data_IF_937532929931
#
_entry.id   IF_937532929931
#
_cell.length_a   1.000
_cell.length_b   1.000
_cell.length_c   1.000
_cell.angle_alpha   90.00
_cell.angle_beta   90.00
_cell.angle_gamma   90.00
#
_symmetry.space_group_name_H-M   'P 1'
#
loop_
_entity.id
_entity.type
_entity.pdbx_description
1 polymer ?
#
# COMPACT_ATOMS: atom_id res chain seq x y z
N UNK A 1 -21.14 -17.15 8.10
CA UNK A 1 -21.17 -15.62 8.87
C UNK A 1 -19.43 -15.43 8.37
N UNK A 2 -19.33 -13.94 7.98
CA UNK A 2 -18.48 -13.46 7.32
C UNK A 2 -18.41 -12.30 8.66
N UNK A 3 -16.94 -11.57 8.95
CA UNK A 3 -16.48 -11.32 9.65
C UNK A 3 -16.87 -9.65 9.09
N UNK A 4 -17.86 -9.00 9.91
CA UNK A 4 -18.63 -7.65 9.94
C UNK A 4 -16.82 -6.81 9.53
N UNK A 5 -16.88 -6.50 8.03
CA UNK A 5 -15.58 -5.59 8.27
C UNK A 5 -15.79 -4.03 8.78
N UNK A 6 -15.43 -3.82 10.17
CA UNK A 6 -15.39 -2.70 11.05
C UNK A 6 -14.17 -1.58 9.82
N UNK A 7 -14.61 -0.93 9.38
CA UNK A 7 -14.01 0.40 8.53
C UNK A 7 -13.99 0.91 10.81
N UNK A 8 -12.98 1.95 10.69
CA UNK A 8 -12.80 2.39 12.22
C UNK A 8 -12.94 3.87 11.68
N UNK A 9 -14.10 4.43 11.20
CA UNK A 9 -14.37 6.09 11.09
C UNK A 9 -14.81 6.13 11.75
N UNK A 10 -14.28 7.27 12.83
CA UNK A 10 -14.75 7.79 13.56
C UNK A 10 -16.14 8.83 13.39
N UNK A 11 -17.40 8.42 13.78
CA UNK A 11 -18.43 9.57 14.01
C UNK A 11 -17.56 10.95 14.60
N UNK A 12 -18.12 12.02 13.65
CA UNK A 12 -17.30 13.14 13.88
C UNK A 12 -16.62 13.77 13.61
N UNK A 13 -15.78 13.44 12.54
CA UNK A 13 -14.38 14.22 12.03
C UNK A 13 -14.66 14.39 10.95
N UNK A 14 -14.25 15.74 10.86
CA UNK A 14 -14.07 16.48 9.27
C UNK A 14 -13.14 15.73 8.17
N UNK A 15 -13.74 15.03 7.14
CA UNK A 15 -12.75 14.01 6.26
C UNK A 15 -12.68 15.00 5.25
N UNK A 16 -12.89 16.66 4.77
CA UNK A 16 -13.03 16.93 4.14
C UNK A 16 -11.51 17.59 3.12
N UNK A 17 -10.12 17.28 3.67
CA UNK A 17 -9.13 17.68 2.90
C UNK A 17 -7.89 16.13 2.48
N UNK A 18 -7.82 15.33 3.25
CA UNK A 18 -6.68 14.69 2.93
C UNK A 18 -7.10 13.16 3.29
N UNK A 19 -7.13 12.26 2.09
CA UNK A 19 -7.10 10.74 1.75
C UNK A 19 -5.99 10.25 2.17
N UNK A 20 -5.34 9.72 3.00
CA UNK A 20 -4.00 8.55 3.01
C UNK A 20 -4.85 7.54 4.13
N UNK A 21 -4.34 6.33 3.14
CA UNK A 21 -4.51 4.86 4.22
C UNK A 21 -3.17 4.46 3.96
N UNK A 22 -2.70 4.09 5.51
CA UNK A 22 -1.71 2.44 5.72
C UNK A 22 -2.34 1.34 5.91
N UNK A 23 -1.75 0.76 4.72
CA UNK A 23 -2.23 -0.66 4.47
C UNK A 23 -1.24 -2.08 4.62
N UNK A 24 -1.28 -3.10 5.55
CA UNK A 24 -0.84 -4.34 5.14
C UNK A 24 -1.44 -5.30 4.11
N UNK A 25 -0.68 -6.19 3.73
CA UNK A 25 -1.10 -7.54 3.15
C UNK A 25 -0.30 -8.63 3.47
N UNK A 26 -1.29 -9.19 4.37
CA UNK A 26 0.45 -11.01 4.13
C UNK A 26 -0.13 -11.77 3.99
N UNK A 27 1.21 -12.35 3.56
CA UNK A 27 1.10 -13.87 2.51
C UNK A 27 0.01 -14.91 3.87
N UNK A 28 -0.33 -15.65 3.01
CA UNK A 28 -0.61 -17.00 3.63
C UNK A 28 0.18 -17.56 4.91
N UNK A 29 -0.56 -17.73 5.94
CA UNK A 29 0.50 -17.81 7.30
C UNK A 29 1.78 -17.66 7.11
N UNK A 30 1.81 -15.94 6.75
CA UNK A 30 3.07 -15.59 7.01
C UNK A 30 4.56 -15.99 6.40
N UNK A 31 4.73 -17.04 5.80
CA UNK A 31 5.33 -17.52 4.87
C UNK A 31 6.08 -16.38 3.93
N UNK A 32 7.26 -16.42 4.46
CA UNK A 32 8.40 -15.57 3.73
C UNK A 32 8.37 -16.28 2.32
N UNK A 33 7.88 -15.71 1.43
CA UNK A 33 7.36 -15.81 -0.14
C UNK A 33 8.28 -14.78 -0.88
N UNK A 34 8.40 -13.94 -0.50
CA UNK A 34 8.93 -12.80 -1.11
C UNK A 34 10.51 -12.42 -1.35
N UNK A 35 11.35 -13.14 -0.13
CA UNK A 35 13.15 -13.27 -0.21
C UNK A 35 13.31 -12.99 1.13
N UNK A 36 14.08 -12.83 1.78
CA UNK A 36 14.69 -12.60 2.90
C UNK A 36 15.14 -11.23 3.85
N UNK A 37 15.42 -11.03 4.66
CA UNK A 37 15.70 -9.73 4.81
C UNK A 37 17.09 -10.38 5.58
N UNK A 38 18.20 -9.64 5.13
CA UNK A 38 20.07 -9.53 5.13
C UNK A 38 20.30 -7.85 5.80
N UNK A 39 22.01 -7.86 6.03
CA UNK A 39 22.39 -6.68 6.76
C UNK A 39 22.40 -5.58 5.71
N UNK A 40 21.71 -5.48 4.26
CA UNK A 40 21.25 -4.52 3.59
C UNK A 40 20.21 -4.30 3.40
N UNK A 41 19.53 -4.52 4.28
CA UNK A 41 17.75 -4.64 4.14
C UNK A 41 17.12 -5.88 3.50
N UNK A 42 16.04 -6.01 2.98
CA UNK A 42 15.00 -6.82 2.02
C UNK A 42 15.52 -7.76 0.64
N UNK A 43 16.39 -8.11 0.89
CA UNK A 43 16.82 -9.20 -0.45
C UNK A 43 15.82 -9.70 -1.33
N UNK A 44 14.79 -8.94 -1.79
CA UNK A 44 13.58 -9.64 -2.88
C UNK A 44 14.07 -10.42 -3.84
N UNK A 45 13.47 -11.64 -3.75
CA UNK A 45 13.48 -13.32 -5.06
C UNK A 45 12.39 -12.67 -5.87
N UNK A 46 12.67 -13.71 -7.11
CA UNK A 46 11.75 -13.06 -8.02
C UNK A 46 10.37 -12.63 -7.95
N UNK A 47 9.93 -14.00 -6.64
CA UNK A 47 8.12 -13.53 -6.34
C UNK A 47 8.00 -11.87 -5.87
N UNK A 48 8.77 -11.32 -5.06
CA UNK A 48 9.28 -10.31 -4.37
C UNK A 48 9.44 -9.16 -5.14
N UNK A 49 10.18 -9.43 -6.43
CA UNK A 49 9.58 -8.59 -7.45
C UNK A 49 8.80 -8.20 -8.40
N UNK A 50 7.40 -9.47 -8.59
CA UNK A 50 6.66 -9.33 -9.06
C UNK A 50 5.79 -8.56 -8.27
N UNK A 51 5.60 -8.93 -6.59
CA UNK A 51 4.73 -7.83 -5.70
C UNK A 51 5.33 -6.53 -5.61
N UNK A 52 6.53 -6.19 -5.92
CA UNK A 52 7.27 -5.02 -5.81
C UNK A 52 6.85 -4.33 -6.95
N UNK A 53 6.54 -4.83 -7.96
CA UNK A 53 6.47 -3.99 -9.20
C UNK A 53 4.96 -3.97 -9.67
N UNK A 54 3.83 -4.99 -9.09
CA UNK A 54 2.56 -4.70 -9.18
C UNK A 54 2.57 -3.66 -8.08
N UNK A 55 2.99 -3.39 -7.69
CA UNK A 55 2.59 -2.10 -6.41
C UNK A 55 3.03 -1.13 -6.69
N UNK A 56 4.16 -0.90 -7.80
CA UNK A 56 4.37 0.07 -8.48
C UNK A 56 3.74 0.54 -9.48
N UNK A 57 2.59 -0.40 -10.05
CA UNK A 57 1.89 -0.49 -11.30
C UNK A 57 0.73 0.31 -10.91
N UNK A 58 -0.09 0.24 -9.44
CA UNK A 58 -1.25 0.68 -9.30
C UNK A 58 -1.69 1.86 -9.28
N UNK A 59 -0.92 3.17 -9.48
CA UNK A 59 -1.40 4.32 -10.17
C UNK A 59 -1.39 4.58 -11.95
N UNK A 60 -1.17 3.67 -12.73
CA UNK A 60 -1.89 2.79 -13.69
C UNK A 60 -2.99 2.52 -13.94
N UNK A 61 -3.12 1.72 -12.94
CA UNK A 61 -4.63 1.18 -13.01
C UNK A 61 -5.67 1.54 -12.38
N UNK A 62 -5.08 2.72 -11.58
CA UNK A 62 -5.71 3.56 -10.63
C UNK A 62 -5.69 5.04 -10.46
N UNK A 63 -6.05 6.13 -11.39
CA UNK A 63 -5.69 7.15 -12.02
C UNK A 63 -5.89 7.98 -10.42
N UNK A 64 -6.58 8.05 -9.74
CA UNK A 64 -6.95 8.32 -8.36
C UNK A 64 -6.02 8.03 -7.78
N UNK A 65 -4.91 7.16 -7.47
CA UNK A 65 -4.10 6.48 -6.66
C UNK A 65 -2.63 7.30 -6.69
N UNK A 66 -1.97 7.76 -5.18
CA UNK A 66 -0.25 8.11 -5.27
C UNK A 66 0.02 7.40 -4.12
N UNK A 67 1.12 6.91 -5.15
CA UNK A 67 1.83 5.72 -4.14
C UNK A 67 2.87 6.95 -2.98
N UNK A 68 3.35 6.70 -1.56
CA UNK A 68 4.11 7.08 -0.92
C UNK A 68 5.50 5.88 0.03
N UNK A 69 5.41 6.00 0.80
CA UNK A 69 6.39 5.21 1.61
C UNK A 69 5.68 3.65 1.14
N UNK A 70 6.53 2.25 1.13
CA UNK A 70 5.91 1.19 1.00
C UNK A 70 7.30 0.72 0.91
N UNK A 71 6.60 -0.87 1.83
CA UNK A 71 8.05 -1.60 1.90
C UNK A 71 7.28 -2.97 1.83
N UNK A 72 7.84 -4.14 0.73
CA UNK A 72 7.64 -5.54 0.52
C UNK A 72 8.61 -6.34 1.42
N UNK A 73 8.25 -6.85 2.41
CA UNK A 73 8.82 -7.62 3.65
C UNK A 73 8.92 -9.27 3.52
N UNK A 74 9.61 -9.79 3.58
CA UNK A 74 9.31 -11.34 3.06
C UNK A 74 8.12 -12.29 3.15
N UNK A 75 7.26 -11.68 3.97
CA UNK A 75 5.81 -12.33 4.35
C UNK A 75 4.56 -11.55 3.88
N UNK A 76 5.05 -10.10 3.70
CA UNK A 76 3.73 -8.92 3.60
C UNK A 76 4.51 -7.89 2.91
N UNK A 77 3.52 -7.05 2.74
CA UNK A 77 3.50 -5.76 2.22
C UNK A 77 3.03 -4.53 3.02
N UNK A 78 3.58 -3.56 3.24
CA UNK A 78 3.34 -2.33 4.17
C UNK A 78 3.54 -1.33 2.50
N UNK A 79 2.12 -0.10 2.93
CA UNK A 79 2.35 0.63 2.00
C UNK A 79 1.31 1.89 2.31
N UNK A 80 1.52 2.99 2.12
CA UNK A 80 0.69 4.26 2.48
C UNK A 80 0.09 4.50 1.01
N UNK A 81 -1.05 4.60 0.34
CA UNK A 81 -2.10 5.14 -0.60
C UNK A 81 -2.46 6.74 -0.55
N UNK A 82 -2.56 7.41 -0.99
CA UNK A 82 -3.28 8.65 -0.82
C UNK A 82 -4.10 8.71 -2.27
N UNK A 83 -5.52 8.97 -1.88
CA UNK A 83 -6.40 9.22 -2.71
C UNK A 83 -6.88 10.77 -3.42
N UNK A 84 -6.36 11.22 -4.53
CA UNK A 84 -6.79 12.34 -4.98
C UNK A 84 -7.71 12.61 -5.71
N UNK A 85 -8.91 13.27 -5.88
CA UNK A 85 -9.28 14.01 -6.58
C UNK A 85 -9.02 14.66 -7.57
N UNK A 86 -8.59 13.87 -9.10
CA UNK A 86 -8.23 14.77 -9.88
C UNK A 86 -9.46 15.37 -10.71
N UNK A 87 -9.04 17.13 -10.25
CA UNK A 87 -9.33 18.11 -11.42
C UNK A 87 -8.46 17.89 -12.03
N UNK A 88 -8.39 17.43 -13.45
CA UNK A 88 -7.71 17.30 -14.73
C UNK A 88 -7.99 18.54 -15.42
N UNK A 89 -7.30 19.53 -14.89
CA UNK A 89 -7.19 20.80 -15.49
C UNK A 89 -5.83 21.18 -15.94
N UNK A 90 -5.50 20.19 -16.82
CA UNK A 90 -4.50 20.52 -17.96
C UNK A 90 -4.96 21.90 -18.76
N UNK A 91 -4.92 22.90 -18.84
CA UNK A 91 -4.63 24.41 -19.29
C UNK A 91 -4.34 25.33 -18.50
N UNK A 92 -3.24 26.41 -18.70
CA UNK A 92 -2.49 26.70 -19.48
C UNK A 92 -1.37 27.85 -19.16
N UNK A 93 -0.22 27.42 -19.61
CA UNK A 93 0.80 28.73 -20.19
C UNK A 93 1.54 29.78 -18.52
N UNK A 94 2.78 29.53 -18.37
CA UNK A 94 3.56 30.86 -18.09
C UNK A 94 4.70 30.21 -17.35
N UNK A 95 6.11 30.99 -17.71
CA UNK A 95 7.12 30.77 -17.14
C UNK A 95 7.90 30.29 -15.79
N UNK A 96 8.80 29.63 -15.73
CA UNK A 96 9.60 29.43 -14.73
C UNK A 96 10.21 30.24 -13.79
N UNK A 97 10.11 30.01 -12.31
CA UNK A 97 10.86 30.27 -11.40
C UNK A 97 10.77 30.20 -9.86
N UNK A 98 10.44 29.70 -9.10
CA UNK A 98 11.02 29.57 -7.17
C UNK A 98 9.58 28.71 -6.70
N UNK A 99 11.26 28.04 -5.85
CA UNK A 99 10.79 27.27 -4.88
C UNK A 99 9.47 25.77 -5.61
N UNK A 100 10.08 24.91 -5.20
CA UNK A 100 9.08 23.29 -5.50
C UNK A 100 8.41 23.06 -4.50
N UNK A 101 7.20 24.24 -3.67
CA UNK A 101 6.47 23.89 -2.89
C UNK A 101 5.53 23.13 -4.13
N UNK A 102 5.60 21.90 -3.38
CA UNK A 102 4.78 20.91 -4.18
C UNK A 102 2.98 21.69 -3.90
N UNK A 103 1.72 21.93 -5.30
CA UNK A 103 0.55 22.55 -4.67
C UNK A 103 -0.05 21.41 -3.65
N UNK A 104 -0.49 22.26 -2.78
CA UNK A 104 -1.23 21.88 -1.66
C UNK A 104 -2.42 21.20 -2.73
N UNK A 105 -2.40 19.48 -2.97
CA UNK A 105 -3.49 19.01 -4.01
C UNK A 105 -4.33 18.98 -2.96
N UNK A 106 -5.90 19.02 -3.26
CA UNK A 106 -7.17 18.62 -2.28
C UNK A 106 -7.15 17.33 -2.97
N UNK A 107 -6.98 16.26 -1.94
CA UNK A 107 -7.49 15.16 -1.71
C UNK A 107 -8.79 14.91 -1.30
N UNK A 108 -9.64 14.09 -2.21
CA UNK A 108 -11.10 13.41 -2.16
C UNK A 108 -11.22 12.71 -1.10
N UNK A 109 -12.05 12.42 -0.74
CA UNK A 109 -12.84 11.24 0.09
C UNK A 109 -13.28 10.22 -0.55
N UNK A 110 -12.36 9.11 0.10
CA UNK A 110 -12.04 7.74 -0.62
C UNK A 110 -13.58 7.14 -0.65
N UNK A 111 -14.32 6.58 -1.77
CA UNK A 111 -15.10 5.98 -1.92
C UNK A 111 -15.22 4.81 -1.41
N UNK A 112 -16.59 4.52 -0.97
CA UNK A 112 -17.28 3.49 -0.47
C UNK A 112 -16.55 1.81 -0.73
N UNK A 113 -15.92 1.08 -0.43
CA UNK A 113 -15.00 0.06 -0.95
C UNK A 113 -13.68 -0.31 -2.35
N UNK A 114 -13.77 1.43 -2.40
CA UNK A 114 -12.39 1.64 -3.41
C UNK A 114 -11.09 1.06 -2.88
N UNK A 115 -10.92 1.27 -1.77
CA UNK A 115 -9.56 0.47 -1.42
C UNK A 115 -9.60 -1.03 -1.26
N UNK A 116 -10.66 -1.27 -1.12
CA UNK A 116 -11.23 -3.10 -1.30
C UNK A 116 -10.90 -3.50 -2.41
N UNK A 117 -11.05 -2.97 -3.52
CA UNK A 117 -11.06 -2.81 -5.06
C UNK A 117 -9.59 -2.66 -5.12
N UNK A 118 -8.93 -2.13 -4.89
CA UNK A 118 -7.60 -1.91 -4.88
C UNK A 118 -6.54 -3.07 -4.58
N UNK A 119 -6.55 -3.37 -3.20
CA UNK A 119 -6.69 -4.31 -2.40
C UNK A 119 -6.59 -6.18 -3.37
N UNK A 120 -7.31 -5.66 -3.64
CA UNK A 120 -8.43 -7.29 -4.47
C UNK A 120 -7.92 -6.94 -5.78
N UNK A 121 -7.67 -6.32 -6.96
CA UNK A 121 -6.94 -5.74 -7.89
C UNK A 121 -5.43 -6.49 -7.76
N UNK A 122 -4.28 -5.70 -6.59
CA UNK A 122 -3.08 -6.19 -6.61
C UNK A 122 -3.30 -7.39 -5.82
N UNK A 123 -3.70 -8.17 -5.21
CA UNK A 123 -3.34 -9.39 -4.78
C UNK A 123 -3.82 -10.53 -5.88
N UNK A 124 -4.45 -10.09 -6.91
CA UNK A 124 -5.27 -10.69 -8.03
C UNK A 124 -3.69 -10.69 -9.14
N UNK A 125 -3.31 -9.78 -9.21
CA UNK A 125 -2.02 -9.18 -10.42
C UNK A 125 -0.77 -10.24 -9.79
N UNK A 126 -0.52 -10.26 -8.91
CA UNK A 126 0.26 -11.13 -8.20
C UNK A 126 0.36 -12.60 -8.22
N UNK A 127 -1.05 -13.32 -7.31
CA UNK A 127 -1.45 -13.85 -7.55
C UNK A 127 -1.23 -15.26 -9.07
N UNK A 128 -1.87 -13.93 -9.90
CA UNK A 128 -1.56 -14.82 -11.54
C UNK A 128 -0.22 -14.49 -12.15
N UNK A 129 0.78 -13.82 -11.92
CA UNK A 129 1.99 -13.96 -12.72
C UNK A 129 3.06 -14.78 -11.76
N UNK A 130 2.49 -15.14 -10.33
CA UNK A 130 3.70 -15.96 -9.25
C UNK A 130 2.93 -17.32 -10.07
N UNK A 131 1.70 -17.93 -10.16
CA UNK A 131 0.70 -18.87 -10.83
C UNK A 131 1.38 -19.24 -12.02
N UNK A 132 1.67 -18.25 -13.19
CA UNK A 132 2.29 -18.66 -14.19
C UNK A 132 3.80 -18.70 -13.44
N UNK A 133 4.43 -18.29 -13.16
CA UNK A 133 5.82 -18.59 -13.10
C UNK A 133 6.19 -19.80 -11.90
N UNK A 134 5.38 -20.36 -11.15
CA UNK A 134 5.47 -21.25 -10.23
C UNK A 134 4.64 -22.94 -10.66
N UNK A 135 3.54 -22.52 -11.76
CA UNK A 135 2.66 -23.49 -11.89
C UNK A 135 1.58 -24.20 -11.12
N UNK A 136 1.28 -23.14 -10.35
CA UNK A 136 0.45 -23.47 -9.16
C UNK A 136 -0.56 -22.90 -8.78
N UNK A 137 -1.35 -23.22 -10.03
CA UNK A 137 -2.79 -23.04 -9.92
C UNK A 137 -3.63 -22.98 -8.72
N UNK A 138 -4.63 -22.75 -8.78
CA UNK A 138 -5.20 -22.74 -6.89
C UNK A 138 -4.59 -22.60 -5.89
N UNK A 139 -3.27 -22.32 -5.69
CA UNK A 139 -2.66 -21.83 -4.40
C UNK A 139 -3.11 -21.25 -3.62
N UNK A 140 -3.39 -20.72 -2.39
CA UNK A 140 -3.56 -19.65 -1.74
C UNK A 140 -2.33 -19.10 -1.74
N UNK A 141 -2.13 -17.56 -1.76
CA UNK A 141 -1.37 -16.98 -1.76
C UNK A 141 -1.18 -15.90 -0.45
N UNK A 142 -2.11 -15.45 -0.24
CA UNK A 142 -2.73 -14.25 0.54
C UNK A 142 -3.34 -14.52 1.78
N UNK A 143 -2.92 -13.99 2.71
CA UNK A 143 -4.54 -13.98 3.96
C UNK A 143 -6.14 -13.45 3.01
N UNK A 144 -6.71 -13.73 3.68
CA UNK A 144 -8.12 -13.07 3.57
C UNK A 144 -8.21 -11.76 3.68
N UNK A 145 -7.76 -11.55 4.61
CA UNK A 145 -8.27 -9.77 4.87
C UNK A 145 -7.23 -8.97 4.38
N UNK A 146 -7.16 -7.81 4.80
CA UNK A 146 -5.54 -7.08 4.85
C UNK A 146 -6.09 -5.91 6.14
N UNK A 147 -4.98 -5.14 6.80
CA UNK A 147 -5.09 -4.26 7.75
C UNK A 147 -5.16 -3.10 7.18
N UNK A 148 -5.93 -2.04 7.12
CA UNK A 148 -6.11 -0.54 7.28
C UNK A 148 -6.05 0.12 8.49
N UNK A 149 -5.32 1.44 7.86
CA UNK A 149 -5.46 2.74 9.23
C UNK A 149 -5.96 4.01 7.88
N UNK A 150 -6.49 4.80 8.62
CA UNK A 150 -6.82 5.92 8.06
C UNK A 150 -5.58 6.98 8.92
N UNK A 151 -4.82 7.45 7.89
CA UNK A 151 -4.14 8.71 8.22
C UNK A 151 -4.96 10.20 8.52
N UNK A 152 -4.47 10.28 10.03
CA UNK A 152 -5.11 11.64 10.21
C UNK A 152 -4.79 12.73 10.29
N UNK A 153 -3.61 12.68 10.44
CA UNK A 153 -2.49 13.77 10.09
C UNK A 153 -0.88 13.67 9.57
N UNK A 154 -0.45 14.85 10.02
CA UNK A 154 0.74 14.72 8.81
C UNK A 154 1.53 14.36 10.27
N UNK A 155 1.66 14.38 11.55
CA UNK A 155 2.29 13.31 12.67
C UNK A 155 2.59 11.75 12.56
N UNK A 156 0.87 11.99 12.54
CA UNK A 156 0.59 10.10 12.37
C UNK A 156 1.14 9.35 10.62
N UNK A 157 1.18 10.35 9.56
CA UNK A 157 1.88 10.42 8.38
C UNK A 157 3.01 9.58 8.83
N UNK A 158 4.08 10.64 9.23
CA UNK A 158 5.45 10.89 9.20
C UNK A 158 5.64 9.44 10.24
N UNK A 159 4.91 9.35 11.45
CA UNK A 159 5.33 7.98 12.56
C UNK A 159 5.21 6.45 11.34
N UNK A 160 4.23 6.46 10.44
CA UNK A 160 3.78 5.70 9.43
C UNK A 160 4.90 5.35 8.45
N UNK A 161 5.71 6.75 7.89
CA UNK A 161 6.46 6.34 7.15
C UNK A 161 8.22 5.84 7.86
N UNK A 162 8.11 6.54 8.76
CA UNK A 162 9.21 6.00 9.52
C UNK A 162 9.18 4.56 9.88
N UNK A 163 7.85 4.24 10.72
CA UNK A 163 7.37 2.66 10.98
C UNK A 163 8.12 1.82 9.82
N UNK A 164 7.31 1.81 8.11
CA UNK A 164 8.16 1.74 7.20
C UNK A 164 9.46 1.51 6.59
N UNK A 165 9.89 2.46 6.84
CA UNK A 165 11.65 2.80 6.52
C UNK A 165 12.23 1.97 7.66
N UNK A 166 11.82 1.78 8.27
CA UNK A 166 12.51 1.23 10.00
C UNK A 166 12.62 -0.22 9.73
N UNK A 167 11.01 -0.55 8.98
CA UNK A 167 10.70 -1.93 8.87
C UNK A 167 11.82 -3.04 9.23
N UNK A 168 12.63 -2.91 7.75
CA UNK A 168 13.44 -4.02 7.46
C UNK A 168 14.45 -4.52 8.91
N UNK A 169 14.93 -2.81 9.31
CA UNK A 169 16.05 -3.44 10.04
C UNK A 169 15.23 -3.87 11.64
N UNK A 170 13.71 -3.58 11.85
CA UNK A 170 13.46 -4.06 13.20
C UNK A 170 12.52 -5.65 13.08
N UNK A 171 12.89 -6.07 11.78
CA UNK A 171 12.51 -7.53 10.95
C UNK A 171 12.27 -8.72 12.45
N UNK A 172 13.49 -9.16 12.77
CA UNK A 172 13.19 -9.73 14.40
C UNK A 172 12.14 -9.61 15.06
N UNK A 173 11.67 -8.13 15.41
CA UNK A 173 10.96 -7.67 16.50
C UNK A 173 9.35 -7.35 15.56
N UNK A 174 9.39 -7.47 14.36
CA UNK A 174 8.20 -7.39 13.80
C UNK A 174 7.07 -8.18 14.29
N UNK A 175 5.74 -7.64 14.72
CA UNK A 175 5.01 -8.28 14.71
C UNK A 175 4.47 -9.74 13.62
N UNK A 176 4.92 -9.60 12.63
CA UNK A 176 4.73 -10.84 11.24
C UNK A 176 5.31 -11.27 11.56
N UNK A 177 6.78 -11.33 12.32
CA UNK A 177 7.90 -12.26 12.02
C UNK A 177 7.60 -13.35 12.54
N UNK A 178 6.82 -14.00 12.78
CA UNK A 178 6.46 -15.67 13.60
C UNK A 178 5.28 -15.59 13.81
N UNK A 179 4.23 -14.91 13.12
CA UNK A 179 2.57 -15.30 13.19
C UNK A 179 1.85 -16.64 12.36
#
# INVERSE_FOLDING_TARGET
MYPNRRSIRLPYYDYTDEGAYFITICVAQYHCLFGQVGDRGVALNRVGQIALTAWKELPTHFSRIQLDQFVVMPNHVHGILFFSDKLQNLEQTGPQNAASLHPLRTFGPLKAGELGTIVRSYKSAVTRQVNLLRQTPGHVLWQKNYYEHVVRDEPDLNRIRDYILTNPSRWVADKYYQS
#
